data_IF_881449923093
#
_entry.id   IF_881449923093
#
_cell.length_a   1.000
_cell.length_b   1.000
_cell.length_c   1.000
_cell.angle_alpha   90.00
_cell.angle_beta   90.00
_cell.angle_gamma   90.00
#
_symmetry.space_group_name_H-M   'P 1'
#
loop_
_entity.id
_entity.type
_entity.pdbx_description
1 polymer ?
#
# COMPACT_ATOMS: atom_id res chain seq x y z
N UNK A 1 1.21 12.36 14.76
CA UNK A 1 -0.16 12.41 15.39
C UNK A 1 -1.09 12.74 14.59
N UNK A 2 -2.20 11.73 14.48
CA UNK A 2 -3.37 12.40 13.65
C UNK A 2 -4.31 12.65 14.87
N UNK A 3 -4.33 14.23 14.59
CA UNK A 3 -5.25 15.13 15.28
C UNK A 3 -6.97 14.58 15.00
N UNK A 4 -7.36 13.63 15.38
CA UNK A 4 -9.12 13.36 15.28
C UNK A 4 -9.32 12.66 14.46
N UNK A 5 -8.43 12.12 13.37
CA UNK A 5 -8.71 11.26 11.84
C UNK A 5 -8.40 9.80 12.79
N UNK A 6 -8.20 9.43 13.70
CA UNK A 6 -8.18 8.18 14.10
C UNK A 6 -9.75 7.76 14.22
N UNK A 7 -10.68 8.44 15.29
CA UNK A 7 -11.99 8.32 15.09
C UNK A 7 -12.73 8.71 14.08
N UNK A 8 -12.63 9.19 13.13
CA UNK A 8 -13.53 9.18 11.67
C UNK A 8 -13.18 8.20 10.78
N UNK A 9 -12.61 7.38 11.29
CA UNK A 9 -11.86 6.19 9.94
C UNK A 9 -12.22 5.03 11.02
N UNK A 10 -12.20 3.84 10.41
CA UNK A 10 -12.41 2.21 10.60
C UNK A 10 -10.95 1.63 10.85
N UNK A 11 -10.76 1.54 11.82
CA UNK A 11 -9.37 0.68 12.42
C UNK A 11 -9.60 -0.86 12.42
N UNK A 12 -9.25 -1.70 12.31
CA UNK A 12 -9.10 -2.48 12.64
C UNK A 12 -7.44 -3.22 12.85
N UNK A 13 -7.49 -4.35 13.35
CA UNK A 13 -5.83 -5.21 13.72
C UNK A 13 -6.00 -6.60 13.79
N UNK A 14 -5.29 -7.13 13.38
CA UNK A 14 -5.05 -8.71 13.10
C UNK A 14 -3.43 -9.56 12.74
N UNK A 15 -3.78 -10.70 12.89
CA UNK A 15 -2.09 -11.05 12.21
C UNK A 15 -2.18 -11.47 10.63
N UNK A 16 -1.40 -11.30 10.44
CA UNK A 16 -0.68 -10.69 8.51
C UNK A 16 -1.32 -12.11 7.68
N UNK A 17 -1.78 -13.36 8.23
CA UNK A 17 -2.62 -14.41 7.96
C UNK A 17 -4.06 -14.00 7.89
N UNK A 18 -4.79 -13.32 8.78
CA UNK A 18 -6.08 -12.91 8.90
C UNK A 18 -6.51 -11.81 7.92
N UNK A 19 -5.40 -10.48 7.70
CA UNK A 19 -5.62 -9.48 7.46
C UNK A 19 -5.79 -10.37 5.99
N UNK A 20 -4.43 -10.95 5.50
CA UNK A 20 -4.42 -11.08 3.88
C UNK A 20 -5.73 -12.06 3.46
N UNK A 21 -6.49 -13.17 4.22
CA UNK A 21 -7.66 -13.82 4.43
C UNK A 21 -8.87 -12.72 4.13
N UNK A 22 -9.04 -12.06 4.69
CA UNK A 22 -9.93 -10.99 4.72
C UNK A 22 -9.92 -10.52 3.32
N UNK A 23 -8.60 -9.78 2.98
CA UNK A 23 -8.61 -8.78 1.55
C UNK A 23 -8.98 -10.11 0.41
N UNK A 24 -8.29 -11.42 0.47
CA UNK A 24 -8.63 -12.36 -0.78
C UNK A 24 -10.04 -12.53 -0.81
N UNK A 25 -10.90 -12.77 0.67
CA UNK A 25 -12.28 -13.00 0.18
C UNK A 25 -12.86 -12.15 0.27
N UNK A 26 -12.63 -10.25 0.15
CA UNK A 26 -13.60 -9.45 -0.11
C UNK A 26 -13.02 -9.06 -1.00
N UNK A 27 -12.12 -9.78 -2.60
CA UNK A 27 -11.63 -9.60 -4.10
C UNK A 27 -10.93 -8.42 -3.36
N UNK A 28 -10.23 -7.92 -2.95
CA UNK A 28 -9.70 -6.65 -2.79
C UNK A 28 -8.02 -6.81 -3.17
N UNK A 29 -7.46 -6.44 -4.12
CA UNK A 29 -6.21 -6.07 -5.00
C UNK A 29 -5.73 -5.93 -3.97
N UNK A 30 -4.31 -6.63 -3.64
CA UNK A 30 -3.36 -6.23 -2.51
C UNK A 30 -1.81 -5.86 -3.24
N UNK A 31 -1.85 -4.39 -2.97
CA UNK A 31 -0.30 -3.78 -3.79
C UNK A 31 0.34 -3.47 -2.16
N UNK A 32 1.70 -4.48 -2.71
CA UNK A 32 2.72 -4.10 -1.70
C UNK A 32 3.70 -3.28 -2.21
N UNK A 33 4.22 -1.71 -0.90
CA UNK A 33 4.97 -0.81 -1.38
C UNK A 33 5.96 -1.52 -1.14
N UNK A 34 6.95 -2.12 -2.05
CA UNK A 34 8.79 -2.91 -2.00
C UNK A 34 9.12 -2.35 -3.50
N UNK A 35 10.68 -2.70 -3.02
CA UNK A 35 11.41 -2.44 -4.14
C UNK A 35 12.00 -3.48 -4.93
N UNK A 36 11.48 -4.88 -4.84
CA UNK A 36 11.69 -5.77 -5.06
C UNK A 36 10.64 -6.28 -6.34
N UNK A 37 10.85 -6.64 -7.16
CA UNK A 37 9.87 -7.29 -8.25
C UNK A 37 8.47 -6.07 -8.55
N UNK A 38 8.98 -5.32 -8.53
CA UNK A 38 8.08 -4.14 -8.71
C UNK A 38 7.79 -3.27 -10.03
N UNK A 39 6.59 -2.61 -9.89
CA UNK A 39 6.06 -1.60 -11.14
C UNK A 39 5.99 -0.57 -10.33
N UNK A 40 5.87 0.78 -10.87
CA UNK A 40 5.54 1.98 -10.84
C UNK A 40 4.24 1.79 -10.34
N UNK A 41 3.81 2.47 -9.12
CA UNK A 41 2.62 3.13 -8.96
C UNK A 41 1.56 3.36 -9.70
N UNK A 42 2.52 4.21 -10.55
CA UNK A 42 1.65 4.59 -11.75
C UNK A 42 0.74 3.95 -12.99
N UNK A 43 1.79 3.22 -13.06
CA UNK A 43 0.69 1.79 -13.82
C UNK A 43 0.10 0.84 -13.74
N UNK A 44 -0.46 1.52 -12.38
CA UNK A 44 -1.04 -0.06 -11.31
C UNK A 44 -2.76 0.91 -12.43
N UNK A 45 -3.81 0.04 -11.93
CA UNK A 45 -5.12 0.68 -11.79
C UNK A 45 -5.75 0.59 -10.57
N UNK A 46 -6.00 1.27 -9.77
CA UNK A 46 -6.55 1.26 -8.26
C UNK A 46 -8.40 1.67 -8.42
N UNK A 47 -8.34 1.69 -9.88
CA UNK A 47 -10.01 1.71 -9.86
C UNK A 47 -10.91 1.05 -8.96
N UNK A 48 -10.77 -0.02 -8.30
CA UNK A 48 -11.65 -1.21 -7.97
C UNK A 48 -11.06 -1.40 -6.48
N UNK A 49 -10.99 -2.63 -5.61
CA UNK A 49 -11.17 -2.14 -4.04
C UNK A 49 -9.57 -2.70 -4.13
N UNK A 50 -8.58 -1.31 -3.47
CA UNK A 50 -7.24 -1.80 -3.17
C UNK A 50 -7.06 -1.35 -2.10
N UNK A 51 -5.98 -2.69 -1.46
CA UNK A 51 -5.21 -2.59 -0.15
C UNK A 51 -3.73 -2.14 -0.72
N UNK A 52 -3.28 -1.09 0.12
CA UNK A 52 -2.21 -0.52 -0.23
C UNK A 52 -1.39 -0.81 1.47
N UNK A 53 0.04 -1.77 0.99
CA UNK A 53 0.93 -2.40 2.36
C UNK A 53 2.09 -1.70 2.13
N UNK A 54 2.29 -1.13 3.27
CA UNK A 54 3.62 -0.52 3.57
C UNK A 54 4.56 -1.23 4.49
N UNK A 55 5.94 -1.06 4.45
CA UNK A 55 6.65 -2.19 5.37
C UNK A 55 6.83 -0.94 6.87
N UNK A 56 7.75 -1.29 7.23
CA UNK A 56 8.05 -0.79 8.45
C UNK A 56 9.75 -0.22 7.84
N UNK A 57 10.19 1.08 8.31
CA UNK A 57 11.13 1.78 8.06
C UNK A 57 12.74 0.79 7.94
N UNK A 58 12.59 0.12 8.65
CA UNK A 58 13.99 -0.46 9.09
C UNK A 58 14.12 -2.48 7.99
N UNK A 59 12.74 -2.48 7.97
CA UNK A 59 12.88 -3.96 7.43
C UNK A 59 12.22 -3.98 6.27
N UNK A 60 11.04 -2.98 5.73
CA UNK A 60 10.31 -3.37 4.78
C UNK A 60 9.13 -4.00 5.10
N UNK A 61 8.39 -4.98 4.29
CA UNK A 61 7.36 -5.86 4.12
C UNK A 61 8.05 -7.47 4.55
N UNK A 62 7.32 -8.11 5.41
CA UNK A 62 7.21 -9.33 5.36
C UNK A 62 7.04 -10.62 3.98
N UNK A 63 8.18 -11.19 3.83
CA UNK A 63 7.97 -12.39 2.81
C UNK A 63 6.50 -12.43 2.28
N UNK A 64 5.81 -12.79 3.31
CA UNK A 64 4.60 -13.19 3.71
C UNK A 64 3.44 -12.44 2.49
N UNK A 65 3.58 -11.07 2.66
CA UNK A 65 2.86 -10.09 2.50
C UNK A 65 3.09 -9.66 0.82
N UNK A 66 4.63 -10.00 0.23
CA UNK A 66 5.28 -10.00 -0.72
C UNK A 66 4.60 -11.05 -1.97
N UNK A 67 4.83 -12.05 -1.44
CA UNK A 67 4.03 -13.23 -1.83
C UNK A 67 2.43 -14.00 -2.37
N UNK A 68 1.65 -12.95 -1.03
CA UNK A 68 0.56 -12.93 -1.39
C UNK A 68 0.28 -11.43 -1.64
N UNK A 69 1.11 -10.97 -2.15
CA UNK A 69 0.78 -9.12 -2.67
C UNK A 69 0.15 -9.79 -4.34
N UNK A 70 -1.04 -8.94 -4.78
CA UNK A 70 -1.18 -8.45 -6.24
C UNK A 70 -0.35 -7.97 -7.46
N UNK A 71 0.21 -7.28 -6.56
CA UNK A 71 1.46 -6.66 -7.73
C UNK A 71 1.93 -6.11 -6.28
N UNK A 72 3.86 -6.20 -6.36
CA UNK A 72 4.67 -5.16 -5.68
C UNK A 72 4.33 -3.82 -6.84
N UNK A 73 4.79 -2.92 -5.53
CA UNK A 73 4.71 -1.29 -6.07
C UNK A 73 5.99 -0.34 -5.78
N UNK A 74 6.38 0.48 -7.03
CA UNK A 74 7.52 1.49 -6.12
C UNK A 74 7.19 2.59 -6.75
N UNK A 75 7.29 3.80 -5.77
CA UNK A 75 7.84 5.01 -5.85
C UNK A 75 8.69 5.51 -6.90
N UNK A 76 9.19 5.71 -7.82
CA UNK A 76 10.50 6.07 -8.59
C UNK A 76 11.38 7.19 -7.94
N UNK A 77 12.53 6.62 -6.91
CA UNK A 77 13.18 7.71 -6.42
C UNK A 77 14.23 8.48 -7.65
N UNK A 78 14.37 9.73 -7.48
CA UNK A 78 15.29 10.13 -8.89
C UNK A 78 16.18 10.58 -7.59
N UNK A 79 17.75 9.53 -7.30
CA UNK A 79 18.46 10.39 -6.63
C UNK A 79 19.30 9.20 -5.88
N UNK A 80 20.27 9.65 -4.88
CA UNK A 80 20.80 9.22 -3.50
C UNK A 80 19.72 8.00 -2.48
N UNK A 81 18.83 8.45 -2.74
CA UNK A 81 17.91 7.62 -1.32
C UNK A 81 17.39 6.99 -2.11
N UNK A 82 17.70 5.71 -1.02
CA UNK A 82 16.67 4.71 -1.69
C UNK A 82 14.95 4.12 -1.45
N UNK A 83 14.83 5.31 -0.71
CA UNK A 83 12.84 5.08 0.43
C UNK A 83 12.70 6.36 0.67
N UNK A 84 11.77 6.53 1.13
CA UNK A 84 11.02 7.86 1.56
C UNK A 84 10.24 7.14 3.00
N UNK A 85 10.16 8.27 3.64
CA UNK A 85 9.36 8.02 4.79
C UNK A 85 8.10 7.15 4.79
N UNK A 86 7.84 6.05 5.35
CA UNK A 86 6.36 5.69 5.22
C UNK A 86 5.04 6.22 5.48
N UNK A 87 4.73 7.78 5.92
CA UNK A 87 4.31 8.74 6.02
C UNK A 87 3.86 9.26 4.53
N UNK A 88 4.85 9.63 4.05
CA UNK A 88 5.17 9.93 2.64
C UNK A 88 4.27 9.40 1.55
N UNK A 89 5.41 7.98 1.46
CA UNK A 89 4.85 6.83 0.78
C UNK A 89 3.64 6.90 0.67
N UNK A 90 2.76 6.14 2.48
CA UNK A 90 1.42 6.08 1.99
C UNK A 90 0.60 7.08 1.44
N UNK A 91 0.94 9.05 1.70
CA UNK A 91 0.16 9.56 1.46
C UNK A 91 0.19 9.25 -0.10
N UNK A 92 1.28 9.79 -0.99
CA UNK A 92 1.47 9.99 -2.40
C UNK A 92 0.65 8.36 -2.68
N UNK A 93 0.53 7.14 -2.66
CA UNK A 93 -0.14 5.97 -3.00
C UNK A 93 -1.75 6.12 -2.64
N UNK A 94 -2.11 6.40 -1.60
CA UNK A 94 -3.69 6.60 -1.04
C UNK A 94 -3.75 7.70 -1.78
N UNK A 95 -3.23 8.77 -2.46
CA UNK A 95 -3.96 10.18 -2.98
C UNK A 95 -3.78 9.66 -5.03
N UNK A 96 -3.02 8.81 -5.19
CA UNK A 96 -3.36 8.27 -6.51
C UNK A 96 -4.40 7.31 -6.96
N UNK A 97 -4.53 6.46 -6.18
CA UNK A 97 -5.70 5.75 -5.84
C UNK A 97 -7.15 6.51 -5.57
N UNK A 98 -7.32 7.42 -5.22
CA UNK A 98 -8.24 7.94 -5.41
C UNK A 98 -7.97 9.31 -6.38
N UNK A 99 -7.30 10.10 -7.09
CA UNK A 99 -7.16 10.61 -8.45
C UNK A 99 -7.44 10.14 -9.49
N UNK A 100 -7.60 8.52 -9.48
CA UNK A 100 -7.71 7.72 -10.77
C UNK A 100 -9.48 7.14 -10.13
N UNK A 101 -9.98 7.19 -8.89
CA UNK A 101 -11.00 7.21 -8.54
C UNK A 101 -11.94 8.43 -8.93
N UNK A 102 -11.78 9.37 -8.77
CA UNK A 102 -12.31 10.74 -9.00
C UNK A 102 -12.17 10.90 -10.30
N UNK A 103 -11.38 10.79 -11.25
CA UNK A 103 -11.62 10.26 -12.97
C UNK A 103 -12.86 9.81 -13.16
N UNK A 104 -13.76 10.19 -13.73
CA UNK A 104 -14.90 9.41 -14.46
C UNK A 104 -14.29 9.10 -15.80
#
# INVERSE_FOLDING_TARGET
SSVGCVFTNKIATGSTQEIISFLKKNNIAIYSAALSASKSYESINYRKGSAIVVGTEATGLSNEWLENSTQNILIPMHGQIDSLNVSVSAGILIFEAKRQRSIK
#
